data_IF_620958434920
#
_entry.id   IF_620958434920
#
_cell.length_a   1.000
_cell.length_b   1.000
_cell.length_c   1.000
_cell.angle_alpha   90.00
_cell.angle_beta   90.00
_cell.angle_gamma   90.00
#
_symmetry.space_group_name_H-M   'P 1'
#
loop_
_entity.id
_entity.type
_entity.pdbx_description
1 polymer ?
#
# COMPACT_ATOMS: atom_id res chain seq x y z
N UNK A 1 4.91 26.47 2.60
CA UNK A 1 4.42 24.31 3.16
C UNK A 1 3.22 24.95 3.78
N UNK A 2 2.59 23.46 3.98
CA UNK A 2 1.48 23.00 5.24
C UNK A 2 1.84 23.23 6.35
N UNK A 3 1.03 23.82 7.48
CA UNK A 3 1.19 24.28 8.85
C UNK A 3 2.46 24.55 9.11
N UNK A 4 3.41 25.02 8.45
CA UNK A 4 4.61 26.17 8.63
C UNK A 4 5.87 25.03 8.85
N UNK A 5 5.48 23.91 8.07
CA UNK A 5 6.36 22.82 7.60
C UNK A 5 6.32 22.01 9.09
N UNK A 6 5.42 21.78 10.34
CA UNK A 6 5.18 20.87 11.23
C UNK A 6 4.21 20.11 10.42
N UNK A 7 4.38 18.92 11.09
CA UNK A 7 2.87 18.02 11.25
C UNK A 7 1.95 18.06 11.14
N UNK A 8 1.03 17.63 10.23
CA UNK A 8 -0.13 18.24 10.16
C UNK A 8 -1.16 16.99 10.97
N UNK A 9 -0.73 15.68 10.82
CA UNK A 9 -1.16 14.42 11.43
C UNK A 9 -0.16 13.81 12.28
N UNK A 10 -0.23 13.18 13.13
CA UNK A 10 0.52 12.41 14.60
C UNK A 10 0.45 10.89 13.79
N UNK A 11 1.66 10.29 13.47
CA UNK A 11 1.57 8.73 13.71
C UNK A 11 0.84 7.83 14.05
N UNK A 12 1.03 8.88 15.70
CA UNK A 12 0.67 7.80 16.85
C UNK A 12 -0.86 7.79 16.99
N UNK A 13 -1.82 8.41 16.20
CA UNK A 13 -3.33 8.72 16.43
C UNK A 13 -3.79 8.16 14.95
N UNK A 14 -3.07 7.85 14.51
CA UNK A 14 -3.62 7.34 12.98
C UNK A 14 -2.93 6.08 12.18
N UNK A 15 -2.42 5.47 13.56
CA UNK A 15 -1.67 3.48 12.63
C UNK A 15 -1.54 3.41 14.20
N UNK A 16 -1.97 1.91 14.26
CA UNK A 16 -1.53 0.83 14.91
C UNK A 16 -0.56 0.42 15.62
N UNK A 17 1.02 0.63 15.15
CA UNK A 17 2.46 1.05 15.07
C UNK A 17 2.56 2.17 15.74
N UNK A 18 1.84 3.17 15.52
CA UNK A 18 1.90 4.68 16.35
C UNK A 18 3.36 5.35 15.13
N UNK A 19 3.59 4.32 13.63
CA UNK A 19 4.39 5.09 12.79
C UNK A 19 4.04 4.67 11.61
N UNK A 20 4.12 6.18 10.82
CA UNK A 20 4.03 5.56 9.08
C UNK A 20 4.79 6.14 8.21
N UNK A 21 5.34 5.13 7.02
CA UNK A 21 6.14 5.11 6.04
C UNK A 21 5.19 5.39 4.66
N UNK A 22 6.18 5.61 3.59
CA UNK A 22 5.84 5.45 1.94
C UNK A 22 4.67 5.69 1.91
N UNK A 23 4.52 7.50 1.80
CA UNK A 23 2.90 7.90 1.57
C UNK A 23 2.89 8.14 0.57
N UNK A 24 1.88 7.26 -0.01
CA UNK A 24 1.78 8.09 -1.88
C UNK A 24 -0.19 8.77 -1.57
N UNK A 25 -0.02 9.77 -2.20
CA UNK A 25 -1.33 10.40 -2.51
C UNK A 25 -1.99 10.42 -3.71
N UNK A 26 -3.08 10.46 -3.64
CA UNK A 26 -3.56 11.02 -5.38
C UNK A 26 -5.12 12.03 -5.23
N UNK A 27 -5.13 12.12 -6.25
CA UNK A 27 -6.40 13.17 -6.05
C UNK A 27 -7.44 12.39 -7.24
N UNK A 28 -8.61 12.04 -6.09
CA UNK A 28 -9.48 11.19 -6.98
C UNK A 28 -10.41 12.37 -7.81
N UNK A 29 -10.95 11.80 -8.45
CA UNK A 29 -12.36 12.48 -9.77
C UNK A 29 -13.74 12.63 -9.13
N UNK A 30 -13.56 12.92 -7.52
CA UNK A 30 -14.77 13.44 -6.78
C UNK A 30 -14.24 14.59 -6.17
N UNK A 31 -12.81 15.09 -6.18
CA UNK A 31 -11.85 16.22 -5.69
C UNK A 31 -11.30 15.95 -4.64
N UNK A 32 -11.85 14.75 -3.61
CA UNK A 32 -10.49 14.46 -2.54
C UNK A 32 -9.43 13.91 -2.90
N UNK A 33 -8.59 14.00 -1.98
CA UNK A 33 -7.31 13.45 -1.45
C UNK A 33 -7.21 12.38 -1.38
N UNK A 34 -6.70 10.90 -1.49
CA UNK A 34 -6.73 10.06 -0.95
C UNK A 34 -5.46 9.50 -0.62
N UNK A 35 -4.74 9.10 0.04
CA UNK A 35 -3.66 8.50 0.48
C UNK A 35 -3.04 6.97 0.86
N UNK A 36 -2.18 6.70 0.82
CA UNK A 36 -2.23 4.89 1.79
C UNK A 36 -0.80 5.15 2.58
N UNK A 37 -0.45 4.57 3.26
CA UNK A 37 0.95 4.66 3.77
C UNK A 37 0.80 3.18 4.45
N UNK A 38 2.26 2.69 4.62
CA UNK A 38 2.61 1.89 5.55
C UNK A 38 2.40 2.08 7.20
N UNK A 39 1.40 1.01 7.61
CA UNK A 39 1.67 1.21 9.21
C UNK A 39 3.30 0.48 10.11
N UNK A 40 4.13 1.20 10.22
CA UNK A 40 5.07 0.59 10.50
C UNK A 40 6.14 1.48 11.25
N UNK A 41 6.31 1.14 12.46
CA UNK A 41 7.27 1.80 13.32
C UNK A 41 9.07 1.00 12.78
N UNK A 42 10.19 1.82 11.96
CA UNK A 42 11.05 1.02 11.90
C UNK A 42 12.05 0.96 12.69
N UNK A 43 11.87 1.35 13.98
CA UNK A 43 13.09 0.96 14.96
C UNK A 43 12.07 -0.76 15.20
N UNK A 44 11.40 -0.80 15.18
CA UNK A 44 11.33 -2.25 15.95
C UNK A 44 11.09 -3.58 14.54
N UNK A 45 11.91 -2.90 13.42
CA UNK A 45 12.14 -4.15 12.54
C UNK A 45 11.79 -3.72 11.33
N UNK A 46 12.28 -4.64 10.60
CA UNK A 46 11.52 -4.61 9.07
C UNK A 46 10.35 -5.90 9.04
N UNK A 47 9.90 -6.69 9.92
CA UNK A 47 9.06 -7.51 9.61
C UNK A 47 7.73 -7.70 10.67
N UNK A 48 7.63 -6.12 11.40
CA UNK A 48 6.70 -5.88 12.36
C UNK A 48 5.59 -4.97 11.58
N UNK A 49 5.24 -5.08 10.53
CA UNK A 49 4.51 -3.88 9.94
C UNK A 49 3.61 -4.65 8.91
N UNK A 50 2.04 -5.32 9.56
CA UNK A 50 1.19 -6.32 9.52
C UNK A 50 -0.29 -5.38 8.79
N UNK A 51 -0.31 -3.98 8.30
CA UNK A 51 -1.20 -3.54 7.81
C UNK A 51 -0.78 -2.12 7.02
N UNK A 52 -2.20 -1.30 6.42
CA UNK A 52 -1.20 0.05 5.92
C UNK A 52 -2.75 0.80 6.75
N UNK A 53 -2.25 1.92 6.44
CA UNK A 53 -3.80 3.05 6.80
C UNK A 53 -4.06 3.70 5.02
N UNK A 54 -5.16 3.47 5.39
CA UNK A 54 -6.07 4.24 4.19
C UNK A 54 -6.42 5.77 4.49
N UNK A 55 -6.76 6.71 4.08
CA UNK A 55 -6.64 8.04 4.43
C UNK A 55 -7.63 8.71 3.41
N UNK A 56 -8.25 9.96 3.78
CA UNK A 56 -8.56 10.23 2.84
C UNK A 56 -9.00 12.14 3.33
N UNK A 57 -9.28 12.89 2.66
CA UNK A 57 -9.47 14.26 3.08
C UNK A 57 -9.83 15.31 1.78
N UNK A 58 -10.76 16.73 1.86
CA UNK A 58 -11.06 17.49 0.65
C UNK A 58 -9.58 18.26 1.20
N UNK A 59 -8.68 18.69 2.21
CA UNK A 59 -8.14 19.94 2.22
C UNK A 59 -6.84 19.68 2.68
N UNK A 60 -6.42 18.58 2.45
CA UNK A 60 -5.06 17.37 3.03
C UNK A 60 -4.31 18.07 4.70
N UNK A 61 -5.35 18.86 4.95
CA UNK A 61 -5.29 19.49 6.42
C UNK A 61 -6.30 18.34 7.36
N UNK A 62 -7.40 18.05 7.31
CA UNK A 62 -8.22 16.92 8.09
C UNK A 62 -8.39 16.27 7.49
N UNK A 63 -7.62 14.90 8.07
CA UNK A 63 -7.83 13.50 7.27
C UNK A 63 -8.99 12.58 8.41
N UNK A 64 -9.82 12.12 7.35
CA UNK A 64 -9.99 10.81 7.99
C UNK A 64 -9.70 9.61 7.74
N UNK A 65 -9.24 8.38 8.39
CA UNK A 65 -8.22 7.58 8.70
C UNK A 65 -8.67 6.19 9.21
N UNK A 66 -8.04 5.25 8.46
CA UNK A 66 -8.62 3.85 8.67
C UNK A 66 -7.30 2.63 8.66
N UNK A 67 -7.14 2.07 9.81
CA UNK A 67 -6.04 1.13 9.31
C UNK A 67 -6.54 -0.33 9.33
N UNK A 68 -6.01 -0.90 7.96
CA UNK A 68 -6.36 -2.52 7.80
C UNK A 68 -5.06 -3.14 8.14
N UNK A 69 -5.80 -3.72 9.32
CA UNK A 69 -4.91 -4.94 10.07
C UNK A 69 -4.76 -5.82 9.30
N UNK A 70 -4.24 -6.73 8.79
CA UNK A 70 -4.23 -7.99 7.71
C UNK A 70 -4.41 -9.18 8.74
N UNK A 71 -4.08 -9.25 10.03
CA UNK A 71 -3.99 -10.70 10.38
C UNK A 71 -5.62 -10.53 11.14
N UNK A 72 -6.10 -9.69 11.20
CA UNK A 72 -7.55 -9.85 12.07
C UNK A 72 -8.35 -9.79 11.12
N UNK A 73 -8.35 -8.80 9.77
CA UNK A 73 -9.19 -8.74 8.62
C UNK A 73 -9.20 -9.79 7.98
N UNK A 74 -8.01 -10.61 7.07
CA UNK A 74 -8.38 -12.05 6.63
C UNK A 74 -7.92 -13.18 7.48
N UNK A 75 -8.14 -12.98 8.44
CA UNK A 75 -8.18 -14.64 10.06
C UNK A 75 -8.52 -15.79 9.20
N UNK A 76 -7.54 -16.76 9.14
CA UNK A 76 -7.95 -18.03 8.13
C UNK A 76 -7.29 -18.35 7.16
N UNK A 77 -6.86 -16.95 6.60
CA UNK A 77 -6.38 -16.78 5.02
C UNK A 77 -4.70 -17.36 5.04
N UNK A 78 -4.03 -17.27 4.29
CA UNK A 78 -2.34 -16.70 4.67
C UNK A 78 -2.17 -15.47 4.90
N UNK A 79 -2.85 -14.56 4.39
CA UNK A 79 -2.99 -13.15 5.01
C UNK A 79 -2.67 -12.49 6.05
N UNK A 80 -3.22 -13.48 7.08
CA UNK A 80 -3.21 -13.57 8.49
C UNK A 80 -1.86 -13.15 9.00
N UNK A 81 -1.11 -14.24 7.95
CA UNK A 81 0.39 -14.99 8.38
C UNK A 81 1.60 -13.40 7.43
N UNK A 82 1.19 -12.84 7.15
CA UNK A 82 1.69 -11.28 6.53
C UNK A 82 2.99 -11.05 7.71
N UNK A 83 3.84 -11.35 7.13
CA UNK A 83 5.19 -10.52 8.22
C UNK A 83 5.23 -9.26 7.88
N UNK A 84 4.98 -8.74 7.02
CA UNK A 84 5.10 -7.07 6.35
C UNK A 84 3.79 -6.94 5.37
N UNK A 85 3.55 -5.93 4.99
CA UNK A 85 2.56 -5.16 4.07
C UNK A 85 3.31 -3.70 3.45
N UNK A 86 3.81 -3.75 2.62
CA UNK A 86 4.91 -2.54 2.32
C UNK A 86 4.55 -1.81 1.33
N UNK A 87 4.53 -0.89 1.49
CA UNK A 87 4.94 0.44 0.33
C UNK A 87 3.21 0.00 -0.30
N UNK A 88 2.27 0.81 0.36
CA UNK A 88 1.13 0.83 -0.43
C UNK A 88 1.09 2.13 -1.13
N UNK A 89 0.39 1.52 -2.52
CA UNK A 89 0.34 2.85 -3.32
C UNK A 89 -1.55 2.54 -3.91
N UNK A 90 -2.38 3.80 -4.81
CA UNK A 90 -3.10 3.82 -4.83
C UNK A 90 -3.47 4.27 -6.54
N UNK A 91 -4.07 3.82 -7.23
CA UNK A 91 -4.70 4.51 -8.42
C UNK A 91 -6.50 4.64 -8.48
N UNK A 92 -6.74 5.13 -9.30
CA UNK A 92 -8.09 4.98 -9.74
C UNK A 92 -8.62 4.28 -11.24
N UNK A 93 -9.54 3.57 -10.84
CA UNK A 93 -9.65 2.55 -11.97
C UNK A 93 -11.06 2.94 -12.60
N UNK A 94 -10.96 3.85 -13.71
CA UNK A 94 -11.66 4.42 -14.39
C UNK A 94 -12.52 3.56 -14.95
N UNK A 95 -12.12 2.36 -15.26
CA UNK A 95 -13.51 1.19 -15.50
C UNK A 95 -14.21 0.90 -14.48
N UNK A 96 -13.63 -0.11 -13.49
CA UNK A 96 -14.23 -0.08 -12.15
C UNK A 96 -14.76 1.27 -11.67
N UNK A 97 -14.94 1.70 -11.66
CA UNK A 97 -14.95 3.45 -10.89
C UNK A 97 -14.62 3.24 -9.51
N UNK A 98 -13.48 2.75 -9.37
CA UNK A 98 -12.69 2.27 -7.55
C UNK A 98 -11.11 2.65 -7.36
N UNK A 99 -11.19 2.87 -6.59
CA UNK A 99 -9.54 2.77 -6.29
C UNK A 99 -8.73 1.31 -5.78
N UNK A 100 -8.22 1.06 -6.95
CA UNK A 100 -7.33 0.00 -6.81
C UNK A 100 -5.67 0.03 -5.63
N UNK A 101 -5.49 -0.58 -4.45
CA UNK A 101 -4.56 -0.74 -4.05
C UNK A 101 -3.76 -1.88 -4.23
N UNK A 102 -2.83 -1.12 -4.33
CA UNK A 102 -1.59 -2.08 -4.62
C UNK A 102 -0.63 -1.94 -3.52
N UNK A 103 0.28 -3.11 -2.93
CA UNK A 103 1.12 -3.63 -2.11
C UNK A 103 2.14 -4.49 -2.04
N UNK A 104 3.14 -4.99 -1.33
CA UNK A 104 3.97 -5.78 -0.92
C UNK A 104 3.77 -6.82 -0.02
N UNK A 105 3.51 -7.56 0.01
CA UNK A 105 3.86 -8.69 1.02
C UNK A 105 4.77 -10.21 1.26
N UNK A 106 5.04 -10.25 2.28
CA UNK A 106 5.63 -11.98 2.35
C UNK A 106 4.83 -12.14 3.55
N UNK A 107 4.61 -13.77 3.46
CA UNK A 107 4.03 -14.17 4.59
C UNK A 107 5.32 -14.82 5.58
N UNK A 108 5.29 -15.64 6.72
CA UNK A 108 6.17 -16.24 7.19
C UNK A 108 5.67 -18.03 7.63
N UNK A 109 4.87 -18.32 6.64
CA UNK A 109 4.10 -19.41 6.36
C UNK A 109 4.86 -20.09 4.92
N UNK A 110 5.48 -19.88 4.43
CA UNK A 110 6.13 -20.22 3.12
C UNK A 110 5.20 -20.03 1.82
N UNK A 111 4.14 -19.61 2.02
CA UNK A 111 3.21 -19.14 0.98
C UNK A 111 3.27 -18.20 0.02
N UNK A 112 4.43 -16.85 1.04
CA UNK A 112 4.63 -15.87 -0.59
C UNK A 112 6.07 -15.95 0.67
N UNK A 113 7.01 -16.19 -0.15
CA UNK A 113 8.29 -16.55 0.76
C UNK A 113 9.17 -15.56 0.13
N UNK A 114 8.67 -14.30 -0.68
CA UNK A 114 9.36 -13.05 -0.97
C UNK A 114 8.48 -12.23 -1.32
N UNK A 115 8.93 -10.87 -1.32
CA UNK A 115 7.96 -10.00 -1.41
C UNK A 115 7.34 -9.80 -3.02
N UNK A 116 5.94 -10.38 -2.51
CA UNK A 116 5.38 -10.30 -3.99
C UNK A 116 4.02 -9.39 -4.13
N UNK A 117 4.06 -8.65 -5.46
CA UNK A 117 2.96 -7.48 -5.22
C UNK A 117 1.67 -8.21 -5.34
N UNK A 118 0.90 -7.34 -4.24
CA UNK A 118 -0.64 -7.73 -4.45
C UNK A 118 -1.52 -6.47 -4.74
N UNK A 119 -2.69 -6.72 -5.25
CA UNK A 119 -4.02 -5.90 -4.60
C UNK A 119 -5.14 -5.81 -4.37
N UNK A 120 -6.08 -4.92 -4.02
CA UNK A 120 -7.08 -4.98 -4.13
C UNK A 120 -7.78 -3.62 -4.37
N UNK A 121 -9.42 -3.80 -3.93
CA UNK A 121 -9.99 -2.69 -4.18
C UNK A 121 -10.39 -2.17 -3.34
N UNK A 122 -10.29 -0.23 -2.68
CA UNK A 122 -10.52 -0.02 -1.32
C UNK A 122 -12.25 -0.04 -1.69
N UNK A 123 -13.26 0.16 -0.74
CA UNK A 123 -14.85 0.10 -0.64
C UNK A 123 -14.66 1.58 -1.20
N UNK A 124 -16.13 2.11 -0.79
CA UNK A 124 -16.43 3.37 -1.43
C UNK A 124 -16.15 4.62 -0.70
N UNK A 125 -16.03 4.29 0.57
CA UNK A 125 -15.57 5.55 1.84
C UNK A 125 -13.73 5.14 1.80
N UNK A 126 -12.90 4.49 1.03
CA UNK A 126 -12.01 4.77 1.45
C UNK A 126 -11.56 3.66 2.72
N UNK A 127 -12.62 3.11 3.43
CA UNK A 127 -12.06 2.85 5.18
C UNK A 127 -11.46 1.32 5.13
N UNK A 128 -11.81 0.50 3.73
CA UNK A 128 -11.25 -0.56 4.21
C UNK A 128 -10.59 -1.19 2.57
N UNK A 129 -10.01 -2.62 2.25
CA UNK A 129 -10.45 -3.15 1.30
C UNK A 129 -11.42 -4.43 0.98
N UNK A 130 -12.15 -4.71 -0.25
CA UNK A 130 -12.94 -5.16 -0.88
C UNK A 130 -12.38 -6.68 -0.84
N UNK A 131 -12.69 -8.08 -0.11
CA UNK A 131 -12.11 -9.13 -0.50
C UNK A 131 -11.14 -9.53 -0.47
N UNK A 132 -10.37 -10.79 -0.65
CA UNK A 132 -9.08 -11.04 -0.83
C UNK A 132 -8.07 -10.55 -1.52
N UNK A 133 -7.53 -9.88 -1.09
CA UNK A 133 -6.04 -9.34 -2.25
C UNK A 133 -5.87 -10.10 -3.44
N UNK A 134 -5.61 -10.21 -4.81
CA UNK A 134 -5.17 -10.82 -5.78
C UNK A 134 -3.75 -10.34 -5.96
N UNK A 135 -2.97 -11.25 -6.47
CA UNK A 135 -1.80 -11.19 -7.29
C UNK A 135 -1.70 -10.53 -8.60
N UNK A 136 -0.82 -8.79 -8.22
CA UNK A 136 -0.95 -8.03 -9.60
C UNK A 136 -0.05 -8.57 -10.25
N UNK A 137 1.54 -9.08 -9.89
CA UNK A 137 2.64 -9.73 -10.97
C UNK A 137 3.25 -10.45 -9.86
N UNK A 138 3.93 -11.74 -10.10
CA UNK A 138 5.05 -12.28 -9.70
C UNK A 138 5.96 -12.86 -10.65
N UNK A 139 7.36 -12.20 -10.16
CA UNK A 139 8.75 -12.14 -11.49
C UNK A 139 9.53 -13.60 -10.47
N UNK A 140 8.51 -14.22 -9.71
CA UNK A 140 9.79 -15.42 -8.74
C UNK A 140 10.93 -14.34 -7.96
N UNK A 141 10.59 -13.06 -7.56
CA UNK A 141 11.54 -13.05 -6.87
C UNK A 141 10.87 -11.30 -6.07
N UNK A 142 11.50 -11.08 -5.31
CA UNK A 142 11.53 -10.00 -4.09
C UNK A 142 10.65 -8.66 -5.70
N UNK A 143 9.90 -8.26 -5.48
CA UNK A 143 9.42 -6.83 -5.92
C UNK A 143 8.63 -5.88 -5.03
N UNK A 144 9.32 -4.37 -4.80
CA UNK A 144 8.94 -3.57 -3.51
C UNK A 144 8.45 -2.31 -3.85
N UNK A 145 7.91 -1.48 -3.91
CA UNK A 145 8.02 0.27 -4.11
C UNK A 145 7.65 0.54 -5.70
N UNK A 146 6.33 -0.82 -5.81
CA UNK A 146 5.80 -0.45 -6.76
C UNK A 146 4.83 1.00 -7.31
N UNK A 147 5.21 1.51 -8.36
CA UNK A 147 3.84 2.42 -8.82
C UNK A 147 4.08 2.18 -10.32
N UNK A 148 2.30 2.37 -10.62
CA UNK A 148 1.71 2.51 -11.91
C UNK A 148 1.12 3.95 -12.38
N UNK A 149 1.66 4.51 -13.14
CA UNK A 149 1.27 5.40 -14.13
C UNK A 149 0.72 4.72 -15.22
N UNK A 150 -0.35 5.76 -15.78
CA UNK A 150 -1.73 6.28 -17.08
C UNK A 150 -0.92 6.75 -18.23
N UNK A 151 -0.53 6.70 -19.03
CA UNK A 151 0.06 7.67 -19.88
C UNK A 151 -1.39 8.13 -20.78
N UNK A 152 -0.98 9.31 -21.34
CA UNK A 152 -1.74 9.92 -22.68
C UNK A 152 -2.25 9.07 -23.65
N UNK A 153 -2.05 8.11 -23.90
CA UNK A 153 -2.79 7.00 -24.52
C UNK A 153 -3.58 6.25 -23.38
N UNK A 154 -3.81 6.18 -22.44
CA UNK A 154 -4.34 5.17 -21.69
C UNK A 154 -3.15 4.13 -21.36
N UNK A 155 -2.26 3.83 -21.60
CA UNK A 155 -1.22 2.78 -21.26
C UNK A 155 -1.26 2.97 -19.74
N UNK A 156 -0.80 1.76 -19.18
CA UNK A 156 -0.31 1.39 -18.06
C UNK A 156 1.40 0.63 -17.78
N UNK A 157 1.95 1.95 -17.28
CA UNK A 157 3.50 1.30 -17.09
C UNK A 157 3.08 0.80 -15.30
N UNK A 158 4.28 0.30 -15.83
CA UNK A 158 4.88 -0.31 -13.90
C UNK A 158 6.07 -0.66 -13.65
N UNK A 159 6.42 0.16 -12.48
CA UNK A 159 7.67 0.81 -12.22
C UNK A 159 7.87 -0.47 -10.96
N UNK A 160 8.71 -0.67 -10.46
CA UNK A 160 9.14 -1.58 -9.09
C UNK A 160 10.75 -1.58 -8.96
N UNK A 161 10.99 -1.80 -7.44
CA UNK A 161 12.13 -1.95 -7.30
C UNK A 161 11.94 -3.44 -6.84
N UNK A 162 13.35 -4.50 -7.71
CA UNK A 162 13.46 -5.84 -6.73
C UNK A 162 14.37 -5.70 -5.62
N UNK A 163 14.48 -6.24 -4.89
CA UNK A 163 15.05 -6.52 -3.17
C UNK A 163 15.59 -8.36 -3.31
N UNK A 164 17.04 -8.64 -3.76
CA UNK A 164 17.51 -9.93 -3.83
C UNK A 164 18.31 -9.88 -4.48
N UNK A 165 19.56 -10.25 -4.18
CA UNK A 165 20.87 -10.37 -4.47
C UNK A 165 21.32 -10.22 -6.16
N UNK A 166 22.24 -9.54 -6.23
CA UNK A 166 22.38 -9.15 -8.05
C UNK A 166 22.85 -10.48 -8.45
N UNK A 167 21.34 -11.40 -9.11
CA UNK A 167 21.82 -12.31 -10.26
C UNK A 167 22.14 -10.95 -10.94
N UNK A 168 23.39 -11.19 -12.10
CA UNK A 168 23.51 -10.40 -13.07
C UNK A 168 22.58 -11.09 -14.06
N UNK A 169 22.23 -10.00 -14.90
CA UNK A 169 21.78 -9.55 -16.34
C UNK A 169 20.51 -10.28 -16.38
N UNK A 170 19.93 -9.08 -16.36
CA UNK A 170 18.62 -8.68 -17.47
C UNK A 170 19.01 -7.47 -18.16
N UNK A 171 19.35 -7.57 -18.89
CA UNK A 171 19.26 -6.23 -19.95
C UNK A 171 18.09 -6.22 -21.30
N UNK A 172 17.17 -5.38 -20.66
CA UNK A 172 16.32 -5.11 -21.44
C UNK A 172 16.87 -3.99 -22.59
#
# INVERSE_FOLDING_TARGET
PLNDGNPIISSDTISLKKGVRDPHILRGPDGYFYMVVTDMRSWEGWSSNRGMVLMRSKDMVTWEHHTVHFPEKYAGTMFANVTRVWAPQTIYDKKAKKFMVYFSILTDDGKCPYDKVYWAYANEDFSDLEGEPKVLFDFHSAAIDTDIIEDEDGMYHVFFKTEGGRKKGYRQ
#
